data_IF_987266714521
#
_entry.id   IF_987266714521
#
_cell.length_a   1.000
_cell.length_b   1.000
_cell.length_c   1.000
_cell.angle_alpha   90.00
_cell.angle_beta   90.00
_cell.angle_gamma   90.00
#
_symmetry.space_group_name_H-M   'P 1'
#
loop_
_entity.id
_entity.type
_entity.pdbx_description
1 polymer ?
#
# COMPACT_ATOMS: atom_id res chain seq x y z
N UNK A 1 -0.52 25.98 -0.07
CA UNK A 1 0.41 25.13 0.06
C UNK A 1 1.22 24.36 -0.68
N UNK A 2 0.36 23.69 -2.17
CA UNK A 2 1.20 23.48 -3.19
C UNK A 2 2.21 23.72 -3.97
N UNK A 3 1.58 25.42 -4.45
CA UNK A 3 2.85 26.30 -5.01
C UNK A 3 3.97 26.72 -3.79
N UNK A 4 3.65 26.45 -2.60
CA UNK A 4 4.75 26.92 -1.69
C UNK A 4 5.76 25.10 -1.16
N UNK A 5 5.27 24.52 -1.36
CA UNK A 5 5.66 23.21 -1.68
C UNK A 5 6.85 22.40 -2.63
N UNK A 6 5.73 22.86 -3.78
CA UNK A 6 6.43 22.34 -5.00
C UNK A 6 8.04 23.70 -5.11
N UNK A 7 7.90 24.62 -4.65
CA UNK A 7 8.69 25.33 -4.56
C UNK A 7 10.31 24.81 -3.80
N UNK A 8 9.81 24.45 -2.57
CA UNK A 8 10.61 23.62 -1.67
C UNK A 8 10.98 22.27 -2.48
N UNK A 9 10.12 21.37 -2.91
CA UNK A 9 10.73 20.49 -3.93
C UNK A 9 12.03 20.60 -4.99
N UNK A 10 11.89 21.88 -5.56
CA UNK A 10 12.62 22.56 -6.77
C UNK A 10 13.17 22.18 -5.76
N UNK A 11 13.50 23.47 -4.65
CA UNK A 11 14.91 23.43 -3.87
C UNK A 11 15.79 22.26 -3.65
N UNK A 12 14.96 21.61 -2.71
CA UNK A 12 15.60 20.48 -2.05
C UNK A 12 16.33 19.11 -3.31
N UNK A 13 15.48 19.25 -4.73
CA UNK A 13 16.11 18.16 -5.86
C UNK A 13 17.55 19.16 -6.50
N UNK A 14 17.81 20.47 -6.28
CA UNK A 14 18.66 21.06 -7.09
C UNK A 14 19.71 21.07 -6.07
N UNK A 15 19.41 21.06 -4.79
CA UNK A 15 20.54 20.78 -3.34
C UNK A 15 21.18 19.07 -3.52
N UNK A 16 20.51 18.24 -3.59
CA UNK A 16 20.64 16.87 -4.39
C UNK A 16 21.54 16.71 -5.38
N UNK A 17 21.28 17.42 -6.29
CA UNK A 17 21.83 17.42 -7.71
C UNK A 17 23.59 18.03 -7.37
N UNK A 18 23.55 18.65 -6.96
CA UNK A 18 24.61 19.29 -6.10
C UNK A 18 25.52 18.47 -5.26
N UNK A 19 24.93 17.85 -4.23
CA UNK A 19 25.33 17.07 -3.40
C UNK A 19 25.86 15.96 -4.20
N UNK A 20 25.38 15.16 -5.18
CA UNK A 20 25.90 14.21 -5.72
C UNK A 20 27.23 14.46 -6.77
N UNK A 21 26.94 15.75 -7.32
CA UNK A 21 28.22 16.25 -8.30
C UNK A 21 29.51 16.12 -7.11
N UNK A 22 29.11 16.86 -5.92
CA UNK A 22 30.21 17.12 -5.25
C UNK A 22 31.13 15.63 -4.46
N UNK A 23 30.02 14.94 -4.20
CA UNK A 23 30.40 13.51 -3.76
C UNK A 23 31.60 12.92 -4.77
N UNK A 24 31.11 13.01 -6.40
CA UNK A 24 31.32 12.10 -7.60
C UNK A 24 32.93 13.03 -7.72
N UNK A 25 33.02 14.06 -7.23
CA UNK A 25 34.48 14.65 -7.59
C UNK A 25 35.43 14.84 -6.46
N UNK A 26 34.87 13.97 -4.95
CA UNK A 26 35.39 13.90 -4.20
C UNK A 26 36.30 12.72 -4.03
N UNK A 27 38.02 12.75 -3.89
CA UNK A 27 38.72 11.76 -4.00
C UNK A 27 39.23 11.26 -2.86
N UNK A 28 39.48 11.92 -1.57
CA UNK A 28 40.04 11.79 -0.34
C UNK A 28 39.19 10.68 0.62
N UNK A 29 39.32 9.76 0.99
CA UNK A 29 38.67 8.76 1.88
C UNK A 29 38.05 8.86 2.89
N UNK A 30 38.84 9.66 3.57
CA UNK A 30 38.02 10.39 5.22
C UNK A 30 36.83 11.39 4.71
N UNK A 31 36.83 11.85 3.80
CA UNK A 31 35.56 12.72 3.05
C UNK A 31 34.83 12.23 2.43
N UNK A 32 34.84 11.08 1.64
CA UNK A 32 34.04 9.72 1.45
C UNK A 32 33.06 9.59 1.86
N UNK A 33 33.94 8.93 3.32
CA UNK A 33 32.89 8.74 4.45
C UNK A 33 32.02 9.54 5.15
N UNK A 34 32.08 10.48 5.16
CA UNK A 34 31.56 11.72 5.86
C UNK A 34 30.22 12.18 4.87
N UNK A 35 31.02 12.04 3.79
CA UNK A 35 29.92 12.28 2.33
C UNK A 35 29.03 11.79 2.59
N UNK A 36 29.27 9.86 2.43
CA UNK A 36 28.07 9.27 2.44
C UNK A 36 26.80 8.96 3.56
N UNK A 37 27.40 9.38 4.43
CA UNK A 37 26.47 9.69 5.74
C UNK A 37 25.30 10.88 5.87
N UNK A 38 26.29 11.68 4.84
CA UNK A 38 25.77 12.92 4.64
C UNK A 38 23.94 12.67 3.58
N UNK A 39 24.74 11.76 2.20
CA UNK A 39 23.95 11.68 0.99
C UNK A 39 23.19 10.61 2.22
N UNK A 40 23.43 9.82 3.05
CA UNK A 40 22.11 9.02 3.97
C UNK A 40 21.13 9.59 4.43
N UNK A 41 21.87 10.71 5.14
CA UNK A 41 20.90 11.37 5.73
C UNK A 41 20.29 12.52 4.64
N UNK A 42 20.04 12.89 3.59
CA UNK A 42 19.49 13.90 2.60
C UNK A 42 18.70 12.53 1.68
N UNK A 43 19.04 11.31 1.84
CA UNK A 43 18.10 10.62 1.05
C UNK A 43 16.94 10.13 2.11
N UNK A 44 16.96 10.08 3.34
CA UNK A 44 15.68 10.18 4.47
C UNK A 44 14.96 11.92 4.44
N UNK A 45 15.52 12.66 3.86
CA UNK A 45 14.64 14.10 3.45
C UNK A 45 14.24 14.11 2.64
N UNK A 46 14.61 13.26 1.47
CA UNK A 46 13.87 13.33 0.03
C UNK A 46 12.70 12.01 0.52
N UNK A 47 12.99 11.08 1.33
CA UNK A 47 11.77 10.04 1.69
C UNK A 47 10.56 10.94 2.12
N UNK A 48 11.39 11.68 3.17
CA UNK A 48 10.35 12.29 4.31
C UNK A 48 9.09 13.69 3.22
N UNK A 49 9.66 13.71 2.80
CA UNK A 49 9.78 14.99 1.42
C UNK A 49 8.60 14.32 0.26
N UNK A 50 8.70 12.69 0.00
CA UNK A 50 8.08 12.27 -0.70
C UNK A 50 6.66 12.18 0.14
N UNK A 51 6.76 11.46 0.95
CA UNK A 51 5.61 11.00 2.04
C UNK A 51 4.82 12.07 2.28
N UNK A 52 5.26 13.62 2.28
CA UNK A 52 4.34 14.83 2.20
C UNK A 52 4.13 15.41 1.18
N UNK A 53 4.64 15.08 0.59
CA UNK A 53 3.84 15.42 -1.01
C UNK A 53 2.72 14.13 -1.52
N UNK A 54 2.66 12.92 -1.22
CA UNK A 54 1.47 12.07 -0.81
C UNK A 54 0.59 12.79 -0.08
N UNK A 55 1.01 13.86 0.82
CA UNK A 55 -0.31 14.77 1.80
C UNK A 55 -0.62 15.99 1.06
N UNK A 56 -0.05 16.66 0.58
CA UNK A 56 -0.10 18.17 -0.12
C UNK A 56 -0.77 17.94 -1.50
N UNK A 57 -0.39 16.71 -2.49
CA UNK A 57 -0.74 16.32 -3.29
C UNK A 57 -1.49 15.13 -3.47
N UNK A 58 -2.44 14.82 -2.48
CA UNK A 58 -3.10 13.44 -2.69
C UNK A 58 -3.51 12.87 -3.97
N UNK A 59 -2.54 11.94 -4.90
CA UNK A 59 -3.36 11.72 -5.97
C UNK A 59 -4.74 11.30 -6.22
N UNK A 60 -4.63 12.10 -7.34
CA UNK A 60 -6.29 12.03 -7.68
C UNK A 60 -7.03 10.71 -7.26
N UNK A 61 -7.73 10.69 -6.14
CA UNK A 61 -8.89 9.60 -5.93
C UNK A 61 -9.36 9.56 -6.82
N UNK A 62 -8.90 8.05 -7.78
CA UNK A 62 -9.88 7.80 -8.91
C UNK A 62 -11.01 7.42 -8.43
N UNK A 63 -12.27 8.12 -8.93
CA UNK A 63 -13.71 8.15 -9.02
C UNK A 63 -13.82 6.60 -8.93
N UNK A 64 -14.34 5.96 -7.89
CA UNK A 64 -14.34 4.21 -7.99
C UNK A 64 -15.78 3.99 -9.01
N UNK A 65 -16.04 3.62 -9.56
CA UNK A 65 -17.16 2.75 -10.55
C UNK A 65 -17.22 1.60 -9.71
N UNK A 66 -18.76 1.59 -9.02
CA UNK A 66 -18.97 0.47 -8.42
C UNK A 66 -19.75 -0.31 -9.12
N UNK A 67 -19.41 -2.02 -9.50
CA UNK A 67 -19.76 -2.99 -10.53
C UNK A 67 -21.59 -3.30 -10.65
N UNK A 68 -21.81 -3.33 -9.33
CA UNK A 68 -23.54 -3.66 -9.20
C UNK A 68 -24.41 -2.49 -8.51
N UNK A 69 -25.38 -2.36 -9.43
CA UNK A 69 -26.21 -0.60 -8.72
C UNK A 69 -27.21 -1.00 -8.28
N UNK A 70 -27.17 -1.85 -6.61
CA UNK A 70 -27.34 -2.99 -5.33
C UNK A 70 -26.54 -2.12 -4.19
N UNK A 71 -28.04 -1.47 -4.00
CA UNK A 71 -27.71 -0.87 -2.33
C UNK A 71 -27.46 -1.42 -1.23
N UNK A 72 -27.89 -2.96 -1.26
CA UNK A 72 -27.02 -3.85 -0.05
C UNK A 72 -25.53 -3.99 -0.43
N UNK A 73 -25.31 -4.21 -2.00
CA UNK A 73 -23.68 -3.93 -2.12
C UNK A 73 -23.08 -2.87 -1.78
N UNK A 74 -23.81 -1.70 -2.10
CA UNK A 74 -22.75 -0.74 -1.79
C UNK A 74 -22.92 -0.80 -0.25
N UNK A 75 -23.82 -1.08 0.55
CA UNK A 75 -23.48 -0.71 2.37
C UNK A 75 -22.83 -1.88 2.63
N UNK A 76 -22.57 -3.08 1.93
CA UNK A 76 -21.65 -4.27 2.74
C UNK A 76 -20.23 -3.89 2.20
N UNK A 77 -19.85 -3.56 0.80
CA UNK A 77 -18.58 -3.06 0.75
C UNK A 77 -17.74 -1.84 1.39
N UNK A 78 -19.31 -0.99 2.00
CA UNK A 78 -18.60 0.12 2.69
C UNK A 78 -18.33 -0.76 4.40
N UNK A 79 -19.10 -1.21 4.77
CA UNK A 79 -18.52 -2.32 5.92
C UNK A 79 -17.79 -3.06 5.60
N UNK A 80 -17.21 -4.01 4.73
CA UNK A 80 -16.20 -4.51 4.30
C UNK A 80 -14.60 -3.35 4.42
N UNK A 81 -14.93 -2.35 4.26
CA UNK A 81 -13.79 -1.13 4.25
C UNK A 81 -13.43 -0.78 5.75
N UNK A 82 -14.70 -0.55 6.53
CA UNK A 82 -14.53 -0.24 7.95
C UNK A 82 -14.19 -1.37 8.80
N UNK A 83 -14.54 -2.41 8.27
CA UNK A 83 -13.58 -3.90 9.06
C UNK A 83 -12.27 -4.15 8.74
N UNK A 84 -11.31 -3.82 7.35
CA UNK A 84 -9.92 -3.60 7.19
C UNK A 84 -9.60 -2.61 8.15
N UNK A 85 -10.13 -1.52 7.95
CA UNK A 85 -9.61 -0.67 8.87
C UNK A 85 -9.48 -1.47 10.40
N UNK A 86 -10.61 -1.47 11.12
CA UNK A 86 -11.00 -2.24 12.34
C UNK A 86 -9.95 -3.17 12.69
N UNK A 87 -9.92 -4.11 11.83
CA UNK A 87 -9.61 -5.63 12.59
C UNK A 87 -8.08 -5.66 11.93
N UNK A 88 -7.26 -4.49 10.91
CA UNK A 88 -5.81 -4.54 10.25
C UNK A 88 -5.05 -3.54 10.10
N UNK A 89 -5.83 -2.44 10.85
CA UNK A 89 -5.49 -0.80 10.62
C UNK A 89 -5.63 -0.89 9.00
N UNK A 90 -5.75 -1.15 8.36
CA UNK A 90 -5.82 -1.39 6.24
C UNK A 90 -6.91 -0.68 5.72
N UNK A 91 -5.99 1.23 4.68
CA UNK A 91 -6.87 1.23 4.33
C UNK A 91 -7.12 0.42 2.36
N UNK A 92 -8.29 0.44 2.13
CA UNK A 92 -8.26 0.72 0.45
C UNK A 92 -7.88 1.66 -0.01
N UNK A 93 -6.64 2.29 -0.94
CA UNK A 93 -6.16 2.80 -2.14
C UNK A 93 -7.25 3.11 -3.37
N UNK A 94 -7.69 3.68 -3.26
CA UNK A 94 -8.49 4.08 -4.73
C UNK A 94 -8.36 2.70 -5.95
N UNK A 95 -7.12 2.58 -6.46
CA UNK A 95 -6.69 1.72 -7.58
C UNK A 95 -6.52 0.51 -7.03
N UNK A 96 -6.72 -0.01 -6.02
CA UNK A 96 -6.84 -1.21 -5.28
C UNK A 96 -8.31 -1.66 -5.04
N UNK A 97 -8.83 -0.76 -4.49
CA UNK A 97 -10.47 -0.74 -4.43
C UNK A 97 -11.46 -1.11 -5.35
N UNK A 98 -10.65 -0.41 -6.88
CA UNK A 98 -10.94 -0.56 -8.15
C UNK A 98 -10.30 -2.16 -8.76
N UNK A 99 -9.75 -2.53 -8.89
CA UNK A 99 -8.84 -3.71 -8.79
C UNK A 99 -9.61 -5.02 -8.13
N UNK A 100 -10.44 -4.51 -6.90
CA UNK A 100 -11.18 -5.75 -6.01
C UNK A 100 -12.18 -6.04 -6.09
N UNK A 101 -12.98 -4.58 -6.56
CA UNK A 101 -14.30 -4.36 -7.19
C UNK A 101 -14.49 -5.09 -8.66
N UNK A 102 -13.57 -5.03 -9.80
CA UNK A 102 -13.17 -5.49 -11.66
C UNK A 102 -13.47 -7.40 -11.07
N UNK A 103 -12.80 -7.38 -9.94
CA UNK A 103 -12.02 -8.68 -9.76
C UNK A 103 -13.92 -9.83 -9.05
N UNK A 104 -14.22 -8.93 -8.15
CA UNK A 104 -15.55 -9.30 -7.66
C UNK A 104 -16.50 -9.59 -8.81
N UNK A 105 -16.74 -8.45 -9.61
CA UNK A 105 -17.54 -8.87 -10.98
C UNK A 105 -17.60 -9.97 -11.47
N UNK A 106 -15.81 -9.94 -11.67
CA UNK A 106 -15.62 -11.20 -12.46
C UNK A 106 -16.11 -12.67 -11.71
N UNK A 107 -15.59 -12.95 -10.29
CA UNK A 107 -15.83 -13.93 -9.92
C UNK A 107 -16.98 -14.41 -9.69
N UNK A 108 -18.04 -13.14 -9.33
CA UNK A 108 -19.39 -13.40 -9.09
C UNK A 108 -20.16 -13.66 -10.37
N UNK A 109 -19.34 -13.76 -11.66
CA UNK A 109 -19.79 -13.90 -13.02
C UNK A 109 -21.28 -12.55 -12.89
N UNK A 110 -20.88 -11.35 -12.76
CA UNK A 110 -21.81 -10.36 -13.08
C UNK A 110 -23.17 -10.41 -11.98
N UNK A 111 -22.81 -11.41 -10.54
CA UNK A 111 -24.18 -11.64 -10.07
C UNK A 111 -23.61 -10.97 -8.62
N UNK A 112 -24.73 -10.14 -8.10
CA UNK A 112 -24.58 -9.38 -7.16
C UNK A 112 -24.40 -10.30 -5.59
N UNK A 113 -25.47 -11.16 -5.52
CA UNK A 113 -25.69 -11.55 -4.51
C UNK A 113 -24.48 -12.70 -4.28
N UNK A 114 -23.91 -13.41 -4.99
CA UNK A 114 -22.79 -14.23 -4.94
C UNK A 114 -21.66 -12.78 -4.66
N UNK A 115 -21.50 -12.23 -5.51
CA UNK A 115 -20.42 -11.18 -4.77
C UNK A 115 -20.39 -10.54 -3.46
N UNK A 116 -21.47 -10.40 -2.87
CA UNK A 116 -22.14 -10.56 -1.14
C UNK A 116 -21.38 -11.54 -0.50
N UNK A 117 -21.74 -12.76 -0.86
CA UNK A 117 -21.34 -13.69 0.01
C UNK A 117 -20.03 -13.96 -0.34
N UNK A 118 -19.48 -13.59 -1.41
CA UNK A 118 -17.53 -13.82 -1.22
C UNK A 118 -17.04 -12.72 -0.39
N UNK A 119 -17.80 -11.44 -0.49
CA UNK A 119 -17.16 -10.78 0.51
C UNK A 119 -17.27 -10.97 2.06
N UNK A 120 -18.50 -11.62 2.10
CA UNK A 120 -18.90 -12.11 3.47
C UNK A 120 -17.94 -13.41 4.01
N UNK A 121 -17.52 -14.17 2.95
CA UNK A 121 -16.56 -15.40 3.31
C UNK A 121 -15.07 -14.57 3.94
N UNK A 122 -14.78 -13.75 3.37
CA UNK A 122 -13.29 -12.98 3.20
C UNK A 122 -13.30 -12.41 5.31
N UNK A 123 -14.70 -11.88 5.35
CA UNK A 123 -15.04 -10.68 7.01
C UNK A 123 -14.83 -11.98 7.94
N UNK A 124 -15.52 -13.30 7.40
CA UNK A 124 -15.95 -14.34 8.50
C UNK A 124 -14.87 -15.23 8.71
N UNK A 125 -13.95 -15.17 7.90
CA UNK A 125 -12.24 -16.01 7.61
C UNK A 125 -11.39 -14.97 8.36
N UNK A 126 -11.76 -13.94 8.53
CA UNK A 126 -10.52 -13.09 8.99
C UNK A 126 -9.37 -12.34 7.63
N UNK A 127 -9.90 -12.85 6.51
CA UNK A 127 -8.69 -12.30 5.41
C UNK A 127 -8.22 -10.88 5.12
N UNK A 128 -7.47 -10.81 4.97
CA UNK A 128 -6.62 -9.62 4.83
C UNK A 128 -6.54 -9.02 3.12
N UNK A 129 -6.29 -10.14 2.29
CA UNK A 129 -6.21 -10.55 1.11
C UNK A 129 -7.66 -11.20 0.23
N UNK A 130 -7.79 -10.72 -0.57
CA UNK A 130 -9.03 -11.36 -1.63
C UNK A 130 -8.34 -12.19 -2.63
N UNK A 131 -9.23 -12.95 -2.67
CA UNK A 131 -8.83 -14.29 -3.87
C UNK A 131 -10.13 -15.01 -4.12
N UNK A 132 -10.22 -15.28 -4.96
CA UNK A 132 -11.21 -16.40 -5.58
C UNK A 132 -11.88 -17.57 -4.69
N UNK A 133 -12.71 -17.63 -4.15
CA UNK A 133 -12.78 -18.38 -3.37
C UNK A 133 -13.68 -19.55 -4.41
N UNK A 134 -13.31 -21.17 -4.15
CA UNK A 134 -14.09 -21.95 -4.55
C UNK A 134 -15.49 -21.74 -4.18
N UNK A 135 -16.36 -22.65 -4.79
CA UNK A 135 -17.55 -23.13 -4.94
C UNK A 135 -17.85 -23.75 -3.74
N UNK A 136 -17.18 -24.59 -3.08
CA UNK A 136 -17.19 -25.47 -1.83
C UNK A 136 -16.56 -24.68 -0.83
N UNK A 137 -15.90 -23.95 -0.90
CA UNK A 137 -15.65 -22.86 0.16
C UNK A 137 -16.58 -22.37 0.56
N UNK A 138 -16.90 -21.70 -0.31
CA UNK A 138 -18.80 -20.59 -0.05
C UNK A 138 -19.53 -21.77 0.57
N UNK A 139 -19.96 -22.94 0.12
CA UNK A 139 -20.62 -23.23 0.86
C UNK A 139 -20.50 -24.43 1.99
N UNK A 140 -19.17 -24.08 2.56
CA UNK A 140 -18.58 -24.64 4.10
C UNK A 140 -18.44 -26.33 3.62
N UNK A 141 -18.43 -26.42 2.11
CA UNK A 141 -18.31 -28.41 2.07
C UNK A 141 -16.52 -27.92 2.35
N UNK A 142 -15.87 -27.05 1.64
CA UNK A 142 -13.80 -27.28 2.03
C UNK A 142 -13.06 -25.97 3.15
N UNK A 143 -12.76 -26.54 3.63
CA UNK A 143 -11.92 -25.27 4.64
C UNK A 143 -11.32 -24.55 3.90
N UNK A 144 -11.32 -22.90 4.38
CA UNK A 144 -10.50 -22.15 3.79
C UNK A 144 -8.88 -22.12 3.62
N UNK A 145 -8.12 -21.70 2.62
CA UNK A 145 -7.00 -21.57 2.74
C UNK A 145 -6.27 -20.80 3.52
N UNK A 146 -5.31 -21.44 4.44
CA UNK A 146 -4.43 -20.70 5.40
C UNK A 146 -4.20 -19.38 4.93
N UNK A 147 -4.64 -18.33 5.31
CA UNK A 147 -3.55 -17.13 4.93
C UNK A 147 -2.44 -16.94 6.07
N UNK A 148 -1.02 -17.35 5.06
CA UNK A 148 0.08 -17.77 5.50
C UNK A 148 0.33 -16.07 6.05
N UNK A 149 0.64 -16.13 7.37
CA UNK A 149 1.10 -15.00 7.90
C UNK A 149 2.12 -14.54 8.06
N UNK A 150 3.47 -15.72 7.98
CA UNK A 150 4.48 -15.91 8.15
C UNK A 150 5.72 -14.92 7.15
N UNK A 151 5.55 -13.57 7.89
CA UNK A 151 6.70 -12.56 7.63
C UNK A 151 7.15 -12.39 8.70
N UNK A 152 7.66 -13.48 9.82
CA UNK A 152 8.70 -13.38 10.74
C UNK A 152 9.69 -12.34 10.16
N UNK A 153 10.48 -11.26 10.68
CA UNK A 153 11.26 -10.29 10.02
C UNK A 153 12.47 -11.27 10.36
N UNK A 154 13.21 -12.12 10.64
CA UNK A 154 14.28 -12.44 10.73
C UNK A 154 15.69 -11.47 10.58
N UNK A 155 15.64 -10.36 11.89
CA UNK A 155 16.47 -9.67 12.06
C UNK A 155 17.51 -10.87 12.44
N UNK A 156 18.30 -10.88 11.71
CA UNK A 156 19.53 -11.61 11.79
C UNK A 156 20.99 -11.16 12.43
N UNK A 157 20.38 -10.55 14.34
CA UNK A 157 21.80 -10.04 14.45
C UNK A 157 22.94 -10.82 14.56
N UNK A 158 23.54 -10.71 13.11
CA UNK A 158 25.09 -11.26 13.04
C UNK A 158 25.88 -10.81 14.43
N UNK A 159 26.06 -11.50 15.63
CA UNK A 159 26.68 -11.69 16.43
C UNK A 159 28.39 -11.84 15.86
N UNK A 160 29.03 -10.94 15.27
CA UNK A 160 30.46 -10.85 14.69
C UNK A 160 30.74 -9.43 14.65
N UNK A 161 31.65 -8.65 16.08
CA UNK A 161 32.78 -8.21 15.99
C UNK A 161 33.23 -8.33 17.58
N UNK A 162 34.58 -9.29 17.81
CA UNK A 162 35.15 -9.30 19.14
C UNK A 162 35.29 -8.02 19.59
#
# INVERSE_FOLDING_TARGET
MKPQWDKLLEAINAHADMLQEFVDNVTDSKTVKNLKLLTGGFNKVLTGASEVDRLVDPQQKLTIKMPFDNEEFHQLWQYYKEYLVEDFGMYLNSRREQIILNSLKKWSKDDADRAMEIVTFYMHNGYRRVFEPTTKQLSGEELPPEENSNRSINLNIDKSIR
#
